data_IF_504559351032
#
_entry.id   IF_504559351032
#
_cell.length_a   1.000
_cell.length_b   1.000
_cell.length_c   1.000
_cell.angle_alpha   90.00
_cell.angle_beta   90.00
_cell.angle_gamma   90.00
#
_symmetry.space_group_name_H-M   'P 1'
#
loop_
_entity.id
_entity.type
_entity.pdbx_description
1 polymer ?
#
# COMPACT_ATOMS: atom_id res chain seq x y z
N UNK A 1 -29.21 6.66 -9.64
CA UNK A 1 -29.94 5.32 -8.99
C UNK A 1 -31.51 4.51 -9.42
N UNK A 2 -31.63 3.84 -9.60
CA UNK A 2 -32.88 3.41 -10.04
C UNK A 2 -33.70 3.12 -8.50
N UNK A 3 -35.30 3.87 -8.14
CA UNK A 3 -35.86 3.97 -7.29
C UNK A 3 -37.10 3.41 -7.80
N UNK A 4 -38.50 3.18 -6.45
CA UNK A 4 -39.47 2.66 -7.46
C UNK A 4 -40.28 4.29 -7.72
N UNK A 5 -39.73 5.04 -7.34
CA UNK A 5 -40.59 6.28 -7.92
C UNK A 5 -39.91 7.02 -8.92
N UNK A 6 -38.96 5.98 -9.59
CA UNK A 6 -38.09 6.29 -10.93
C UNK A 6 -36.85 6.72 -10.30
N UNK A 7 -36.22 7.18 -11.60
CA UNK A 7 -34.73 7.52 -11.92
C UNK A 7 -33.96 9.05 -10.91
N UNK A 8 -33.35 8.44 -10.06
CA UNK A 8 -32.74 9.40 -8.88
C UNK A 8 -31.37 9.53 -9.90
N UNK A 9 -30.79 11.27 -9.98
CA UNK A 9 -29.20 11.65 -10.03
C UNK A 9 -28.70 11.05 -9.19
N UNK A 10 -27.56 10.68 -9.29
CA UNK A 10 -26.23 10.42 -8.78
C UNK A 10 -24.93 11.25 -8.56
N UNK A 11 -24.77 12.21 -8.08
CA UNK A 11 -24.10 13.78 -7.93
C UNK A 11 -22.54 12.55 -7.95
N UNK A 12 -22.17 12.12 -6.86
CA UNK A 12 -21.03 11.85 -5.95
C UNK A 12 -21.22 10.39 -6.08
N UNK A 13 -20.16 9.40 -6.23
CA UNK A 13 -19.80 7.83 -5.89
C UNK A 13 -18.69 7.90 -5.29
N UNK A 14 -18.69 7.17 -3.92
CA UNK A 14 -17.77 6.44 -3.15
C UNK A 14 -17.60 5.03 -3.87
N UNK A 15 -16.48 4.71 -4.54
CA UNK A 15 -16.35 3.77 -5.70
C UNK A 15 -15.34 2.66 -4.37
N UNK A 16 -15.71 1.48 -4.48
CA UNK A 16 -15.35 0.51 -3.52
C UNK A 16 -14.76 -0.43 -5.09
N UNK A 17 -14.56 -0.11 -6.47
CA UNK A 17 -14.24 -1.24 -7.66
C UNK A 17 -12.86 -0.44 -7.92
N UNK A 18 -12.40 -1.16 -8.18
CA UNK A 18 -10.95 -0.78 -9.46
C UNK A 18 -11.18 -0.09 -10.56
N UNK A 19 -10.15 0.25 -11.02
CA UNK A 19 -10.18 1.28 -12.55
C UNK A 19 -10.81 0.32 -13.68
N UNK A 20 -10.24 -0.54 -13.80
CA UNK A 20 -10.21 -1.37 -15.21
C UNK A 20 -11.45 -2.03 -14.85
N UNK A 21 -12.46 -1.68 -13.69
CA UNK A 21 -13.74 -2.51 -14.01
C UNK A 21 -14.95 -1.70 -13.75
N UNK A 22 -14.37 -0.22 -13.60
CA UNK A 22 -15.83 0.80 -13.90
C UNK A 22 -16.47 1.36 -15.04
N UNK A 23 -16.21 0.63 -15.93
CA UNK A 23 -16.59 1.01 -16.86
C UNK A 23 -16.58 0.15 -18.41
N UNK A 24 -17.20 -0.70 -18.82
CA UNK A 24 -17.01 -1.66 -19.87
C UNK A 24 -16.81 -0.74 -21.12
N UNK A 25 -16.82 0.21 -21.28
CA UNK A 25 -16.75 0.39 -22.67
C UNK A 25 -15.51 1.57 -23.07
N UNK A 26 -14.84 1.71 -21.74
CA UNK A 26 -13.69 2.55 -21.35
C UNK A 26 -12.73 1.93 -21.28
N UNK A 27 -12.81 0.60 -20.04
CA UNK A 27 -12.16 -0.38 -19.76
C UNK A 27 -12.19 -1.96 -20.04
N UNK A 28 -12.64 -2.79 -19.12
CA UNK A 28 -12.25 -4.03 -19.49
C UNK A 28 -13.83 -4.14 -19.85
N UNK A 29 -13.96 -4.54 -21.29
CA UNK A 29 -15.39 -4.79 -22.00
C UNK A 29 -16.00 -6.33 -21.52
N UNK A 30 -14.90 -7.34 -20.68
CA UNK A 30 -15.81 -8.07 -19.89
C UNK A 30 -16.44 -7.38 -18.53
N UNK A 31 -16.32 -6.11 -18.13
CA UNK A 31 -16.75 -6.58 -17.02
C UNK A 31 -18.08 -5.83 -16.56
N UNK A 32 -18.95 -6.94 -15.88
CA UNK A 32 -19.95 -6.73 -15.24
C UNK A 32 -20.27 -6.04 -14.20
N UNK A 33 -19.36 -5.37 -13.42
CA UNK A 33 -19.33 -4.67 -11.95
C UNK A 33 -19.62 -2.82 -12.20
N UNK A 34 -19.16 -2.83 -13.53
CA UNK A 34 -19.05 -1.26 -13.45
C UNK A 34 -20.27 -0.62 -14.57
N UNK A 35 -20.56 0.64 -14.59
CA UNK A 35 -21.71 1.25 -15.86
C UNK A 35 -21.13 1.54 -16.30
N UNK A 36 -21.56 1.12 -17.93
CA UNK A 36 -21.49 1.71 -19.11
C UNK A 36 -21.72 3.17 -19.36
N UNK A 37 -20.44 3.65 -19.99
CA UNK A 37 -20.04 5.48 -19.75
C UNK A 37 -19.83 6.42 -18.69
N UNK A 38 -19.94 5.64 -17.61
CA UNK A 38 -19.63 6.24 -16.56
C UNK A 38 -18.22 7.19 -16.79
N UNK A 39 -17.24 6.73 -17.39
CA UNK A 39 -16.08 7.66 -17.39
C UNK A 39 -16.05 9.38 -18.56
N UNK A 40 -16.93 8.94 -19.26
CA UNK A 40 -17.64 9.87 -19.73
C UNK A 40 -18.36 10.86 -19.52
N UNK A 41 -19.76 10.12 -18.45
CA UNK A 41 -20.16 11.15 -17.63
C UNK A 41 -19.22 12.35 -16.82
N UNK A 42 -18.07 11.35 -15.82
CA UNK A 42 -17.23 12.02 -15.59
C UNK A 42 -16.61 12.67 -15.97
N UNK A 43 -15.54 12.56 -16.87
CA UNK A 43 -14.96 13.52 -17.96
C UNK A 43 -15.77 14.40 -18.46
N UNK A 44 -16.57 14.61 -18.35
CA UNK A 44 -17.85 15.77 -18.66
C UNK A 44 -18.09 16.66 -17.14
N UNK A 45 -17.73 16.05 -16.09
CA UNK A 45 -18.27 16.77 -15.03
C UNK A 45 -19.80 16.39 -14.76
N UNK A 46 -19.88 15.62 -14.89
CA UNK A 46 -21.72 15.34 -14.26
C UNK A 46 -21.98 14.20 -13.64
N UNK A 47 -20.67 14.05 -12.92
CA UNK A 47 -20.66 13.10 -11.50
C UNK A 47 -19.58 13.35 -11.10
N UNK A 48 -19.00 13.12 -9.61
CA UNK A 48 -17.67 13.09 -9.05
C UNK A 48 -17.23 11.56 -9.19
N UNK A 49 -16.37 10.61 -8.95
CA UNK A 49 -15.87 9.80 -8.16
C UNK A 49 -15.10 10.14 -7.38
N UNK A 50 -15.23 8.80 -6.19
CA UNK A 50 -14.14 9.21 -5.40
C UNK A 50 -13.64 7.05 -4.59
N UNK A 51 -12.76 7.03 -4.56
CA UNK A 51 -11.36 8.26 -5.28
C UNK A 51 -11.52 8.19 -6.93
N UNK A 52 -10.43 9.46 -7.26
CA UNK A 52 -10.79 9.57 -9.15
C UNK A 52 -10.09 8.27 -9.70
N UNK A 53 -10.11 8.42 -10.69
CA UNK A 53 -9.88 7.63 -12.11
C UNK A 53 -7.76 7.74 -11.62
N UNK A 54 -6.94 6.78 -12.10
CA UNK A 54 -6.02 6.90 -12.51
C UNK A 54 -5.33 7.18 -11.03
N UNK A 55 -5.54 7.08 -9.92
CA UNK A 55 -4.79 7.41 -8.50
C UNK A 55 -3.93 6.48 -8.43
N UNK A 56 -3.45 5.14 -8.89
CA UNK A 56 -2.74 3.64 -8.82
C UNK A 56 -1.49 4.68 -9.05
N UNK A 57 -1.34 5.34 -10.32
CA UNK A 57 0.03 6.10 -10.54
C UNK A 57 0.94 6.27 -9.71
N UNK A 58 0.20 7.27 -8.24
CA UNK A 58 0.65 7.84 -7.54
C UNK A 58 1.21 7.16 -6.05
N UNK A 59 0.77 5.39 -5.75
CA UNK A 59 0.85 4.74 -4.54
C UNK A 59 1.77 3.83 -5.46
N UNK A 60 1.61 3.80 -7.00
CA UNK A 60 3.02 2.62 -7.71
C UNK A 60 4.71 2.46 -6.78
N UNK A 61 4.95 1.03 -6.78
CA UNK A 61 5.69 1.22 -5.54
C UNK A 61 7.42 1.53 -6.37
N UNK A 62 7.26 1.56 -7.73
CA UNK A 62 8.37 2.69 -8.66
C UNK A 62 8.00 4.07 -8.08
N UNK A 63 6.83 4.95 -7.86
CA UNK A 63 6.70 6.14 -7.51
C UNK A 63 7.10 6.57 -6.27
N UNK A 64 6.97 5.56 -5.53
CA UNK A 64 6.88 5.61 -3.87
C UNK A 64 8.78 6.06 -3.58
N UNK A 65 9.64 5.52 -4.01
CA UNK A 65 10.72 6.88 -3.88
C UNK A 65 10.79 8.18 -3.94
N UNK A 66 10.08 8.33 -4.67
CA UNK A 66 10.13 9.99 -5.19
C UNK A 66 9.03 10.89 -4.15
N UNK A 67 7.99 10.41 -3.35
CA UNK A 67 7.85 11.06 -2.45
C UNK A 67 7.53 12.30 -1.26
N UNK A 68 9.59 11.82 -1.21
CA UNK A 68 10.28 12.81 -0.37
C UNK A 68 10.56 14.39 -1.81
N UNK A 69 10.92 13.63 -2.58
CA UNK A 69 11.06 14.99 -3.68
C UNK A 69 10.14 15.56 -4.28
N UNK A 70 8.71 14.73 -3.69
CA UNK A 70 7.48 15.53 -3.99
C UNK A 70 6.96 16.56 -3.18
N UNK A 71 7.42 16.35 -2.05
CA UNK A 71 7.12 16.98 -1.06
C UNK A 71 8.11 18.49 -0.88
N UNK A 72 9.10 18.07 -1.12
CA UNK A 72 9.83 19.53 -1.35
C UNK A 72 9.46 20.33 -2.42
N UNK A 73 9.27 19.55 -3.44
CA UNK A 73 8.83 20.60 -4.93
C UNK A 73 7.69 20.99 -4.86
N UNK A 74 6.63 20.26 -4.47
CA UNK A 74 4.88 20.92 -4.36
C UNK A 74 4.90 21.76 -3.01
N UNK A 75 5.27 21.75 -2.02
CA UNK A 75 5.04 22.30 -0.46
C UNK A 75 6.50 23.21 -0.37
N UNK A 76 7.69 22.58 -0.76
CA UNK A 76 8.47 23.33 -0.17
C UNK A 76 9.48 23.19 1.18
N UNK A 77 8.49 22.09 1.79
CA UNK A 77 8.99 21.47 2.98
C UNK A 77 9.95 20.33 3.02
N UNK A 78 10.61 20.02 4.06
CA UNK A 78 11.45 18.90 3.88
C UNK A 78 10.47 17.74 4.76
N UNK A 79 10.36 16.17 4.74
CA UNK A 79 9.38 15.46 4.46
C UNK A 79 9.23 15.43 6.23
N UNK A 80 7.85 15.77 6.50
CA UNK A 80 8.15 15.16 8.61
C UNK A 80 8.35 13.84 9.04
N UNK A 81 7.47 12.81 7.99
CA UNK A 81 7.64 11.33 8.04
C UNK A 81 8.52 10.59 6.97
N UNK A 82 9.61 9.75 7.35
CA UNK A 82 10.42 9.89 6.27
C UNK A 82 10.21 8.04 5.76
N UNK A 83 10.14 8.33 4.33
CA UNK A 83 10.56 6.68 3.77
C UNK A 83 11.39 5.85 4.07
N UNK A 84 11.04 4.69 3.49
CA UNK A 84 11.89 3.45 4.14
C UNK A 84 12.97 3.59 2.83
N UNK A 85 14.35 3.64 2.83
CA UNK A 85 15.50 3.54 1.67
C UNK A 85 14.87 1.95 1.05
N UNK A 86 14.78 2.39 -0.52
CA UNK A 86 13.86 1.89 -1.67
C UNK A 86 15.16 2.32 -2.60
N UNK A 87 15.81 0.85 -3.07
CA UNK A 87 16.64 0.23 -3.76
C UNK A 87 15.85 0.11 -5.06
N UNK A 88 16.06 0.82 -5.97
CA UNK A 88 15.22 1.04 -7.55
C UNK A 88 15.99 -0.30 -8.45
N UNK A 89 16.01 -1.10 -8.45
CA UNK A 89 16.24 -2.22 -9.33
C UNK A 89 16.84 -1.96 -10.99
N UNK A 90 15.74 -0.99 -11.46
CA UNK A 90 15.93 -0.43 -12.70
C UNK A 90 17.41 0.67 -13.14
N UNK A 91 17.59 1.02 -11.87
CA UNK A 91 19.22 1.38 -11.58
C UNK A 91 20.56 0.50 -11.32
N UNK A 92 21.09 0.60 -12.15
CA UNK A 92 22.59 -0.21 -12.33
C UNK A 92 23.57 -0.06 -10.90
N UNK A 93 23.10 0.80 -10.22
CA UNK A 93 24.06 0.87 -9.04
C UNK A 93 23.24 0.23 -7.95
N UNK A 94 21.79 0.81 -7.99
CA UNK A 94 20.91 0.08 -7.11
C UNK A 94 21.00 -1.10 -7.00
N UNK A 95 20.98 -2.04 -8.23
CA UNK A 95 21.11 -3.50 -8.82
C UNK A 95 22.04 -4.07 -8.62
N UNK A 96 22.89 -3.75 -8.75
CA UNK A 96 24.86 -4.03 -8.08
C UNK A 96 24.46 -4.31 -6.35
N UNK A 97 24.37 -3.09 -5.87
CA UNK A 97 24.05 -3.07 -4.46
C UNK A 97 22.98 -4.16 -3.73
N UNK A 98 22.13 -4.14 -4.36
CA UNK A 98 20.94 -5.52 -3.73
C UNK A 98 21.56 -6.81 -4.57
N UNK A 99 22.01 -7.17 -5.70
CA UNK A 99 23.02 -8.21 -5.71
C UNK A 99 23.90 -8.77 -4.94
N UNK A 100 24.50 -8.00 -3.92
CA UNK A 100 25.39 -8.02 -3.36
C UNK A 100 25.05 -8.45 -1.91
N UNK A 101 24.16 -7.92 -1.52
CA UNK A 101 23.01 -8.14 -0.47
C UNK A 101 21.61 -8.78 -0.14
N UNK A 102 21.65 -9.36 -1.37
CA UNK A 102 20.41 -10.29 -1.43
C UNK A 102 19.59 -11.15 0.09
N UNK A 103 20.78 -11.38 0.63
CA UNK A 103 20.56 -12.40 2.40
C UNK A 103 20.42 -11.09 3.49
N UNK A 104 20.16 -10.14 3.37
CA UNK A 104 19.92 -8.88 4.19
C UNK A 104 18.61 -8.10 4.09
N UNK A 105 17.91 -8.45 2.43
CA UNK A 105 17.22 -7.21 1.83
C UNK A 105 16.13 -8.14 1.43
N UNK A 106 14.93 -7.01 1.43
CA UNK A 106 13.14 -7.64 1.06
C UNK A 106 13.58 -6.91 -0.20
N UNK A 107 13.48 -8.26 -1.56
CA UNK A 107 13.06 -8.46 -2.60
C UNK A 107 11.46 -8.34 -3.22
N UNK A 108 10.97 -7.68 -3.76
CA UNK A 108 9.41 -7.33 -4.74
C UNK A 108 9.37 -6.49 -5.39
N UNK A 109 8.73 -7.72 -6.27
CA UNK A 109 7.92 -7.07 -7.56
C UNK A 109 7.34 -5.48 -7.71
N UNK A 110 7.06 -4.67 -8.47
CA UNK A 110 6.78 -3.44 -8.36
C UNK A 110 5.02 -3.93 -8.60
N UNK A 111 4.65 -4.13 -10.42
CA UNK A 111 3.32 -4.44 -9.68
C UNK A 111 2.99 -6.13 -9.38
N UNK A 112 2.06 -6.10 -8.42
CA UNK A 112 1.75 -6.98 -7.05
C UNK A 112 1.22 -6.64 -5.98
N UNK A 113 0.38 -7.64 -5.19
CA UNK A 113 -0.40 -7.41 -4.19
C UNK A 113 -0.42 -8.60 -3.42
N UNK A 114 -0.31 -8.51 -2.16
CA UNK A 114 -0.63 -10.40 -1.29
C UNK A 114 0.67 -10.69 -1.13
N UNK A 115 1.98 -10.19 -1.36
CA UNK A 115 3.13 -11.19 -0.97
C UNK A 115 3.63 -12.27 -1.69
N UNK A 116 3.32 -12.03 -2.98
CA UNK A 116 3.40 -12.99 -4.05
C UNK A 116 4.96 -12.72 -4.76
N UNK A 117 5.39 -13.02 -5.32
CA UNK A 117 6.88 -12.47 -6.01
C UNK A 117 7.78 -11.79 -5.34
N UNK A 118 8.14 -12.31 -3.48
CA UNK A 118 8.81 -11.63 -2.44
C UNK A 118 10.13 -12.12 -2.23
N UNK A 119 11.12 -12.06 -2.56
CA UNK A 119 12.21 -12.20 -1.61
C UNK A 119 12.46 -12.20 0.19
N UNK A 120 12.47 -12.39 0.74
CA UNK A 120 12.99 -12.75 2.37
C UNK A 120 14.52 -13.35 2.83
N UNK A 121 15.18 -12.01 2.51
CA UNK A 121 16.32 -12.68 2.17
C UNK A 121 17.11 -13.14 3.74
N UNK A 122 16.49 -12.74 4.80
CA UNK A 122 17.45 -13.39 6.32
C UNK A 122 16.58 -14.91 6.70
N UNK A 123 15.61 -14.99 5.70
CA UNK A 123 14.76 -16.10 6.24
C UNK A 123 15.04 -16.99 4.77
N UNK A 124 15.82 -16.41 3.71
CA UNK A 124 15.45 -17.60 2.31
C UNK A 124 16.34 -18.41 2.60
N UNK A 125 17.19 -19.63 1.82
CA UNK A 125 18.46 -20.31 1.80
C UNK A 125 19.03 -20.48 0.73
N UNK A 126 20.14 -20.66 0.39
CA UNK A 126 21.09 -19.88 -1.11
C UNK A 126 20.60 -20.24 -1.87
N UNK A 127 19.90 -21.15 -2.34
CA UNK A 127 19.15 -21.95 -3.62
C UNK A 127 18.27 -21.37 -3.99
N UNK A 128 17.25 -20.65 -2.63
CA UNK A 128 16.11 -19.33 -3.32
C UNK A 128 16.71 -18.33 -3.52
N UNK A 129 17.86 -17.76 -3.32
CA UNK A 129 18.40 -16.63 -3.36
C UNK A 129 19.12 -16.41 -4.58
N UNK A 130 19.65 -17.69 -5.15
CA UNK A 130 20.15 -17.80 -6.62
C UNK A 130 19.09 -18.11 -7.59
N UNK A 131 18.15 -18.43 -7.65
CA UNK A 131 16.99 -18.77 -8.13
C UNK A 131 16.73 -17.27 -8.43
N UNK A 132 16.40 -16.25 -7.56
CA UNK A 132 15.56 -15.44 -7.02
C UNK A 132 16.67 -13.76 -8.11
N UNK A 133 18.08 -14.63 -7.74
CA UNK A 133 19.16 -13.53 -8.56
C UNK A 133 18.57 -13.55 -9.73
N UNK A 134 18.83 -14.86 -11.02
CA UNK A 134 18.27 -14.88 -11.92
C UNK A 134 17.10 -14.45 -12.59
N UNK A 135 15.87 -14.60 -12.02
CA UNK A 135 14.82 -13.69 -12.10
C UNK A 135 14.87 -12.01 -11.64
N UNK A 136 15.70 -11.72 -10.91
CA UNK A 136 15.78 -10.14 -10.88
C UNK A 136 17.07 -9.62 -11.62
N UNK A 137 17.77 -10.45 -12.41
CA UNK A 137 18.43 -10.20 -13.63
C UNK A 137 18.19 -10.15 -15.07
N UNK A 138 17.01 -11.09 -14.90
CA UNK A 138 16.06 -10.88 -16.41
C UNK A 138 15.02 -9.96 -16.63
N UNK A 139 14.54 -9.41 -15.53
CA UNK A 139 13.40 -7.98 -15.61
C UNK A 139 14.10 -7.50 -14.33
N UNK A 140 15.10 -6.15 -14.42
CA UNK A 140 15.21 -5.76 -12.88
C UNK A 140 14.67 -4.47 -13.07
N UNK A 141 13.76 -4.15 -13.72
CA UNK A 141 13.02 -2.89 -14.19
C UNK A 141 11.97 -3.14 -13.05
N UNK A 142 11.23 -4.61 -12.47
CA UNK A 142 9.79 -5.05 -12.13
C UNK A 142 10.47 -5.18 -10.87
N UNK A 143 11.67 -4.61 -10.18
CA UNK A 143 11.58 -5.00 -8.90
C UNK A 143 12.12 -4.15 -8.08
N UNK A 144 12.06 -4.00 -6.61
CA UNK A 144 12.20 -2.77 -5.90
C UNK A 144 12.83 -4.03 -4.63
N UNK A 145 13.72 -3.12 -3.72
CA UNK A 145 14.52 -3.76 -2.48
C UNK A 145 14.62 -2.77 -1.69
N UNK A 146 14.42 -3.37 -0.12
CA UNK A 146 14.41 -2.43 0.71
C UNK A 146 15.22 -3.16 1.94
N UNK A 147 15.82 -2.99 2.75
CA UNK A 147 16.28 -2.99 3.91
C UNK A 147 15.13 -4.30 4.80
N UNK A 148 15.90 -5.34 5.64
CA UNK A 148 14.79 -5.86 6.25
C UNK A 148 14.58 -5.01 7.73
N UNK A 149 13.25 -4.45 7.98
CA UNK A 149 13.14 -3.75 8.68
C UNK A 149 12.82 -4.42 10.42
N UNK A 150 13.03 -3.48 11.37
CA UNK A 150 12.67 -4.24 12.51
C UNK A 150 11.52 -3.45 13.15
N UNK A 151 10.20 -4.31 12.93
CA UNK A 151 8.60 -3.80 12.87
C UNK A 151 9.26 -3.62 14.47
N UNK A 152 8.16 -2.32 15.14
CA UNK A 152 8.20 -2.60 16.51
C UNK A 152 6.95 -3.90 16.87
N UNK A 153 7.14 -3.76 17.90
CA UNK A 153 6.28 -5.16 18.74
C UNK A 153 5.50 -4.27 19.88
N UNK A 154 4.56 -4.95 19.89
CA UNK A 154 2.97 -4.76 21.21
C UNK A 154 2.42 -5.88 21.64
N UNK A 155 2.86 -5.88 22.96
CA UNK A 155 2.17 -6.69 24.05
C UNK A 155 0.71 -7.52 23.53
N UNK A 156 1.03 -8.23 22.94
CA UNK A 156 0.26 -9.72 22.64
C UNK A 156 -0.31 -10.77 23.05
N UNK A 157 -2.00 -10.82 23.55
CA UNK A 157 -2.22 -12.45 24.17
C UNK A 157 -2.31 -13.46 23.05
N UNK A 158 -0.87 -14.59 23.35
CA UNK A 158 -1.03 -15.80 22.71
C UNK A 158 -1.17 -16.80 24.02
N UNK A 159 -0.95 -18.37 23.25
CA UNK A 159 -1.34 -19.08 24.17
C UNK A 159 0.06 -19.38 25.60
N UNK A 160 0.96 -18.93 25.41
CA UNK A 160 1.77 -18.79 26.52
C UNK A 160 1.92 -17.76 27.17
N UNK A 161 1.00 -16.36 27.28
CA UNK A 161 0.61 -15.30 28.13
C UNK A 161 0.59 -14.51 26.78
N UNK A 162 1.32 -13.22 27.87
CA UNK A 162 1.48 -11.86 26.89
C UNK A 162 3.17 -12.07 26.52
N UNK A 163 3.17 -12.36 24.89
CA UNK A 163 4.47 -11.80 24.22
C UNK A 163 4.54 -10.83 23.23
N UNK A 164 5.67 -10.17 23.10
CA UNK A 164 5.50 -8.64 21.61
C UNK A 164 5.40 -9.87 20.06
N UNK A 165 4.40 -8.89 20.10
CA UNK A 165 4.52 -9.52 18.05
C UNK A 165 4.37 -8.18 17.78
N UNK A 166 5.02 -8.10 16.40
CA UNK A 166 5.22 -7.21 15.57
C UNK A 166 3.94 -6.46 14.92
N UNK A 167 3.83 -5.17 15.30
CA UNK A 167 2.84 -4.66 14.51
C UNK A 167 2.88 -3.92 13.31
N UNK A 168 1.90 -3.01 12.34
CA UNK A 168 1.53 -2.06 11.70
C UNK A 168 0.43 -0.99 11.95
N UNK A 169 0.76 -0.24 11.44
CA UNK A 169 -0.68 1.11 12.04
C UNK A 169 -1.02 1.60 10.64
N UNK A 170 -2.41 1.92 10.15
CA UNK A 170 -2.60 2.30 9.08
C UNK A 170 -3.78 3.18 9.38
N UNK A 171 -3.74 4.48 9.64
CA UNK A 171 -4.14 6.23 9.46
C UNK A 171 -5.04 6.26 8.34
N UNK A 172 -5.90 6.56 8.28
CA UNK A 172 -6.65 7.21 7.35
C UNK A 172 -6.70 8.96 7.03
N UNK A 173 -6.19 9.20 5.62
CA UNK A 173 -6.81 10.83 5.28
C UNK A 173 -7.29 10.87 4.89
N UNK A 174 -8.63 11.90 5.12
CA UNK A 174 -9.37 12.27 4.54
C UNK A 174 -9.51 13.65 4.06
N UNK A 175 -9.65 13.30 2.49
CA UNK A 175 -9.11 14.88 1.62
C UNK A 175 -10.28 15.55 1.08
N UNK A 176 -10.81 16.37 1.88
CA UNK A 176 -12.06 17.23 1.00
C UNK A 176 -12.02 19.16 0.93
N UNK A 177 -13.14 19.93 1.10
CA UNK A 177 -12.77 21.29 1.08
C UNK A 177 -11.15 21.58 2.19
N UNK A 178 -11.37 20.12 3.01
CA UNK A 178 -9.82 20.45 3.96
C UNK A 178 -9.42 19.19 4.09
N UNK A 179 -7.87 19.28 4.66
CA UNK A 179 -7.42 17.87 5.11
C UNK A 179 -7.49 17.48 6.43
N UNK A 180 -8.32 15.96 7.01
CA UNK A 180 -8.19 15.79 8.15
C UNK A 180 -7.76 14.78 8.29
N UNK A 181 -7.35 14.20 10.03
CA UNK A 181 -7.38 12.92 9.96
C UNK A 181 -8.21 12.52 11.37
N UNK A 182 -8.87 11.70 11.43
CA UNK A 182 -9.44 10.82 12.14
C UNK A 182 -8.58 10.01 13.66
N UNK A 183 -8.68 11.34 14.84
CA UNK A 183 -7.97 10.35 15.51
C UNK A 183 -7.54 8.48 15.94
N UNK A 184 -7.01 8.30 15.10
CA UNK A 184 -7.05 6.56 15.09
C UNK A 184 -6.68 5.80 13.74
N UNK A 185 -6.87 4.99 13.82
CA UNK A 185 -6.32 3.87 12.45
C UNK A 185 -6.85 2.26 13.04
N UNK A 186 -6.08 1.86 11.58
CA UNK A 186 -5.98 0.01 11.92
C UNK A 186 -5.10 -0.10 12.36
N UNK A 187 -4.49 -0.83 13.54
CA UNK A 187 -3.32 -1.55 13.77
C UNK A 187 -3.72 -2.81 13.65
N UNK A 188 -3.38 -3.45 13.06
CA UNK A 188 -2.45 -5.31 12.33
C UNK A 188 -1.33 -5.49 13.26
N UNK A 189 -1.43 -6.73 13.53
CA UNK A 189 -0.95 -7.88 14.49
C UNK A 189 -0.49 -9.01 14.11
N UNK A 190 1.19 -9.16 13.79
CA UNK A 190 1.34 -10.63 12.98
C UNK A 190 1.63 -11.41 14.91
N UNK A 191 0.62 -12.47 14.42
CA UNK A 191 0.29 -13.24 15.51
C UNK A 191 1.30 -14.67 15.81
N UNK A 192 1.63 -14.83 14.80
CA UNK A 192 2.91 -15.80 14.78
C UNK A 192 4.23 -15.37 15.04
N UNK A 193 4.61 -16.08 16.32
CA UNK A 193 5.82 -15.42 16.63
C UNK A 193 7.08 -15.45 15.81
N UNK A 194 7.89 -14.48 15.59
CA UNK A 194 8.68 -13.87 14.79
C UNK A 194 7.90 -13.10 13.89
N UNK A 195 7.02 -13.44 13.23
CA UNK A 195 6.36 -13.46 11.77
C UNK A 195 6.85 -11.91 11.72
N UNK A 196 6.84 -10.85 10.77
CA UNK A 196 6.55 -10.00 9.84
C UNK A 196 5.67 -9.38 9.34
N UNK A 197 4.69 -10.67 8.96
CA UNK A 197 3.34 -10.91 7.86
C UNK A 197 2.00 -10.62 9.16
N UNK A 198 1.62 -8.88 9.04
CA UNK A 198 0.55 -8.63 9.46
C UNK A 198 -0.77 -8.84 9.14
N UNK A 199 -0.09 -9.12 7.47
CA UNK A 199 -1.93 -9.28 6.58
C UNK A 199 -2.61 -10.12 6.92
N UNK A 200 -4.08 -10.05 7.19
CA UNK A 200 -5.24 -10.49 7.87
C UNK A 200 -5.19 -11.81 7.19
N UNK A 201 -5.25 -11.90 5.87
CA UNK A 201 -5.13 -13.67 4.47
C UNK A 201 -4.37 -14.13 5.40
N UNK A 202 -3.33 -13.76 5.83
CA UNK A 202 -2.37 -15.28 6.50
C UNK A 202 -1.89 -15.35 7.54
N UNK A 203 -2.63 -15.19 8.46
CA UNK A 203 -2.98 -15.03 10.20
C UNK A 203 -2.70 -13.88 10.96
N UNK A 204 -2.63 -12.85 10.48
CA UNK A 204 -2.64 -11.37 11.33
C UNK A 204 -3.82 -10.57 11.32
N UNK A 205 -3.66 -10.33 13.23
CA UNK A 205 -5.12 -10.08 14.02
C UNK A 205 -5.25 -8.76 13.33
N UNK A 206 -6.25 -8.06 14.16
CA UNK A 206 -5.96 -6.55 14.43
C UNK A 206 -6.13 -6.33 15.73
N UNK A 207 -5.76 -4.69 16.04
CA UNK A 207 -5.99 -4.29 17.54
C UNK A 207 -6.84 -2.85 17.27
N UNK A 208 -7.17 -2.28 18.78
CA UNK A 208 -7.96 -0.84 18.32
C UNK A 208 -6.40 -0.26 18.55
N UNK A 209 -6.68 1.32 18.11
CA UNK A 209 -5.72 2.00 18.17
C UNK A 209 -6.06 3.15 19.12
N UNK A 210 -5.72 3.75 20.05
CA UNK A 210 -5.72 4.45 21.25
C UNK A 210 -4.87 5.80 20.83
N UNK A 211 -5.67 6.91 20.30
CA UNK A 211 -4.59 8.36 20.06
C UNK A 211 -5.56 9.03 21.37
N UNK A 212 -3.98 9.10 22.54
CA UNK A 212 -4.75 10.00 23.58
C UNK A 212 -5.02 11.59 23.50
N UNK A 213 -5.81 12.03 23.90
CA UNK A 213 -6.18 13.80 24.06
C UNK A 213 -4.69 14.33 24.91
N UNK A 214 -4.37 15.13 24.00
CA UNK A 214 -3.25 15.88 24.68
C UNK A 214 -3.72 16.53 26.24
N UNK A 215 -2.99 16.39 27.42
CA UNK A 215 -3.26 16.60 28.53
C UNK A 215 -3.15 18.09 28.70
N UNK A 216 -4.29 18.91 28.38
CA UNK A 216 -4.99 20.24 28.13
C UNK A 216 -5.49 21.28 29.35
N UNK A 217 -5.89 20.10 30.27
CA UNK A 217 -6.47 20.50 30.96
C UNK A 217 -6.31 19.64 32.35
N UNK A 218 -5.31 20.54 33.33
CA UNK A 218 -4.81 20.53 34.72
C UNK A 218 -4.24 21.88 34.98
#
# INVERSE_FOLDING_TARGET
>A
MRTTEGPRRVDVIYRRIDDAWLDPLAFRADSMLGVPGLLSVYRAGGVVLANAIGTGVADDKSIYPYVPEMIRFYLGEQPILSNIPTWQCRKAEDLRYVLSNLELMVVKEVHGAGGYGMLVGPRSIKEEREAFRQRLLANPANYIAQDTLALSTCPTFVEEGLSPRHIDLRPYVLSGQEMRLVPGGLTRVALTEGSLVVNSSQGGGTKDTWVMEDDASC
#
